data_IF_524329331919
#
_entry.id   IF_524329331919
#
_cell.length_a   1.000
_cell.length_b   1.000
_cell.length_c   1.000
_cell.angle_alpha   90.00
_cell.angle_beta   90.00
_cell.angle_gamma   90.00
#
_symmetry.space_group_name_H-M   'P 1'
#
loop_
_entity.id
_entity.type
_entity.pdbx_description
1 polymer ?
#
# COMPACT_ATOMS: atom_id res chain seq x y z
N UNK A 1 38.60 -5.55 9.78
CA UNK A 1 37.40 -4.13 9.73
C UNK A 1 37.30 -3.61 8.36
N UNK A 2 38.13 -3.41 7.35
CA UNK A 2 38.36 -3.12 5.92
C UNK A 2 37.55 -4.01 5.42
N UNK A 3 37.31 -5.37 5.38
CA UNK A 3 36.41 -5.80 4.40
C UNK A 3 35.24 -6.26 5.02
N UNK A 4 34.67 -5.71 6.00
CA UNK A 4 33.14 -5.60 6.52
C UNK A 4 32.54 -4.00 5.91
N UNK A 5 33.33 -3.22 5.38
CA UNK A 5 32.72 -2.17 5.19
C UNK A 5 31.95 -1.87 3.80
N UNK A 6 32.49 -2.89 2.97
CA UNK A 6 32.25 -2.85 1.68
C UNK A 6 30.98 -3.69 1.86
N UNK A 7 30.67 -5.10 2.55
CA UNK A 7 29.32 -5.65 2.58
C UNK A 7 28.64 -5.05 3.02
N UNK A 8 28.76 -4.16 3.98
CA UNK A 8 27.61 -3.13 4.97
C UNK A 8 27.14 -2.59 3.59
N UNK A 9 27.80 -1.60 3.22
CA UNK A 9 27.58 -0.76 1.92
C UNK A 9 26.57 -1.56 0.63
N UNK A 10 27.05 -2.67 0.35
CA UNK A 10 26.00 -3.66 -0.66
C UNK A 10 25.01 -3.88 -0.15
N UNK A 11 24.71 -4.30 1.35
CA UNK A 11 23.35 -4.46 2.19
C UNK A 11 22.62 -3.68 1.87
N UNK A 12 23.14 -2.13 2.84
CA UNK A 12 22.61 -1.10 2.83
C UNK A 12 22.04 -0.79 1.24
N UNK A 13 23.04 -0.84 0.09
CA UNK A 13 21.98 -0.40 -1.59
C UNK A 13 20.94 -1.24 -1.29
N UNK A 14 21.05 -2.80 -1.34
CA UNK A 14 20.03 -3.83 -1.65
C UNK A 14 18.54 -3.35 -0.87
N UNK A 15 19.09 -2.78 0.62
CA UNK A 15 18.07 -2.68 1.65
C UNK A 15 17.10 -1.53 1.33
N UNK A 16 17.58 0.00 0.44
CA UNK A 16 17.22 1.38 -0.05
C UNK A 16 16.70 0.62 -1.08
N UNK A 17 17.03 -0.25 -2.52
CA UNK A 17 16.43 -0.79 -3.68
C UNK A 17 14.85 -1.49 -3.26
N UNK A 18 14.85 -2.18 -2.25
CA UNK A 18 13.94 -2.97 -1.91
C UNK A 18 12.82 -2.53 -1.64
N UNK A 19 13.41 -1.21 -0.60
CA UNK A 19 12.42 -0.16 0.35
C UNK A 19 11.81 0.44 -1.11
N UNK A 20 12.61 1.13 -1.89
CA UNK A 20 12.06 2.24 -2.74
C UNK A 20 10.96 1.57 -3.62
N UNK A 21 11.34 0.46 -4.19
CA UNK A 21 10.38 -0.38 -4.92
C UNK A 21 9.29 -0.95 -4.49
N UNK A 22 9.26 -1.67 -3.30
CA UNK A 22 7.94 -2.29 -2.32
C UNK A 22 6.95 -0.53 -2.20
N UNK A 23 7.94 0.92 -1.96
CA UNK A 23 7.18 1.48 -1.60
C UNK A 23 6.27 2.09 -2.83
N UNK A 24 6.84 2.47 -3.90
CA UNK A 24 6.08 2.15 -5.26
C UNK A 24 5.43 1.46 -5.44
N UNK A 25 5.42 0.15 -5.18
CA UNK A 25 4.22 -0.36 -5.81
C UNK A 25 2.85 -0.55 -4.16
N UNK A 26 3.57 -0.34 -2.87
CA UNK A 26 2.74 -0.30 -1.95
C UNK A 26 1.65 1.25 -1.97
N UNK A 27 2.41 1.94 -2.81
CA UNK A 27 1.34 3.24 -3.24
C UNK A 27 0.37 2.99 -4.42
N UNK A 28 0.73 2.28 -5.44
CA UNK A 28 0.09 2.00 -6.62
C UNK A 28 -1.26 0.87 -6.08
N UNK A 29 -0.78 0.20 -5.24
CA UNK A 29 -1.49 -0.69 -4.85
C UNK A 29 -2.36 -0.42 -3.71
N UNK A 30 -1.99 0.93 -3.26
CA UNK A 30 -3.16 1.71 -1.94
C UNK A 30 -4.83 2.55 -2.92
N UNK A 31 -3.52 3.65 -3.51
CA UNK A 31 -4.60 3.85 -4.97
C UNK A 31 -5.95 2.81 -5.27
N UNK A 32 -5.11 1.50 -6.01
CA UNK A 32 -5.72 1.07 -6.74
C UNK A 32 -7.40 0.44 -5.89
N UNK A 33 -6.49 -0.36 -4.86
CA UNK A 33 -7.31 -1.18 -3.37
C UNK A 33 -8.05 0.32 -2.89
N UNK A 34 -7.67 1.14 -3.00
CA UNK A 34 -9.24 2.50 -2.45
C UNK A 34 -10.32 2.77 -3.40
N UNK A 35 -9.50 2.80 -4.72
CA UNK A 35 -10.75 3.55 -5.87
C UNK A 35 -11.55 2.20 -5.94
N UNK A 36 -11.12 0.75 -6.28
CA UNK A 36 -11.93 -0.70 -6.10
C UNK A 36 -13.00 -0.51 -4.71
N UNK A 37 -12.58 -0.49 -3.80
CA UNK A 37 -13.38 -0.43 -2.63
C UNK A 37 -14.45 0.89 -2.66
N UNK A 38 -14.52 2.11 -3.48
CA UNK A 38 -15.00 3.18 -3.79
C UNK A 38 -16.06 2.97 -5.06
N UNK A 39 -15.95 1.87 -6.02
CA UNK A 39 -16.54 1.17 -7.21
C UNK A 39 -17.73 1.18 -7.04
N UNK A 40 -18.56 1.21 -7.76
CA UNK A 40 -19.96 1.19 -8.21
C UNK A 40 -20.63 -0.03 -8.34
N UNK A 41 -19.60 -0.73 -9.05
CA UNK A 41 -19.71 -2.03 -9.55
C UNK A 41 -19.17 -3.29 -8.40
N UNK A 42 -20.24 -4.13 -7.81
CA UNK A 42 -19.96 -5.01 -6.54
C UNK A 42 -18.92 -5.49 -6.51
N UNK A 43 -19.25 -6.25 -7.96
CA UNK A 43 -17.81 -7.53 -7.86
C UNK A 43 -16.06 -7.05 -7.59
N UNK A 44 -15.95 -5.43 -8.21
CA UNK A 44 -14.48 -4.51 -7.72
C UNK A 44 -14.20 -4.55 -6.46
N UNK A 45 -15.63 -4.00 -6.17
CA UNK A 45 -15.32 -3.84 -4.54
C UNK A 45 -15.27 -4.80 -3.57
N UNK A 46 -15.72 -6.38 -3.57
CA UNK A 46 -15.46 -7.14 -3.33
C UNK A 46 -14.07 -7.52 -3.23
N UNK A 47 -13.47 -7.37 -4.42
CA UNK A 47 -12.09 -7.81 -4.75
C UNK A 47 -10.83 -6.71 -3.98
N UNK A 48 -11.80 -5.48 -4.35
CA UNK A 48 -11.22 -4.83 -3.26
C UNK A 48 -10.81 -5.06 -1.56
N UNK A 49 -12.31 -5.26 -1.37
CA UNK A 49 -12.31 -5.80 0.19
C UNK A 49 -11.55 -6.89 0.50
N UNK A 50 -11.53 -8.12 -0.53
CA UNK A 50 -11.20 -9.39 -0.36
C UNK A 50 -9.32 -9.64 -0.36
N UNK A 51 -8.80 -8.26 -1.01
CA UNK A 51 -7.12 -8.08 -0.86
C UNK A 51 -6.81 -7.03 0.29
N UNK A 52 -7.49 -6.37 0.82
CA UNK A 52 -7.29 -5.77 1.99
C UNK A 52 -7.77 -6.68 3.32
N UNK A 53 -8.58 -7.09 3.31
CA UNK A 53 -8.84 -8.20 4.55
C UNK A 53 -8.19 -9.50 4.55
N UNK A 54 -7.26 -9.90 2.85
CA UNK A 54 -6.35 -10.96 3.64
C UNK A 54 -5.02 -10.48 3.82
N UNK A 55 -4.58 -9.44 3.33
CA UNK A 55 -3.27 -8.77 3.50
C UNK A 55 -3.17 -8.40 4.66
N UNK A 56 -4.42 -7.95 5.50
CA UNK A 56 -4.50 -6.97 6.41
C UNK A 56 -4.87 -8.04 7.94
N UNK A 57 -5.46 -9.40 7.73
CA UNK A 57 -5.45 -10.71 8.49
C UNK A 57 -4.56 -11.42 8.65
N UNK A 58 -3.33 -11.40 7.80
CA UNK A 58 -2.16 -12.25 7.86
C UNK A 58 -0.68 -11.35 8.11
N UNK A 59 0.01 -12.41 8.52
CA UNK A 59 1.66 -11.26 9.20
C UNK A 59 2.06 -11.15 7.55
N UNK A 60 3.08 -10.69 7.82
CA UNK A 60 3.98 -9.89 6.34
C UNK A 60 4.70 -11.32 6.19
N UNK A 61 5.49 -11.85 7.49
CA UNK A 61 6.19 -13.01 7.80
C UNK A 61 5.82 -14.44 6.77
N UNK A 62 4.46 -14.60 7.20
CA UNK A 62 3.83 -15.66 6.38
C UNK A 62 3.60 -15.54 4.92
N UNK A 63 3.44 -14.34 4.68
CA UNK A 63 3.13 -14.23 3.44
C UNK A 63 4.33 -14.02 2.17
N UNK A 64 5.69 -13.59 3.01
CA UNK A 64 7.16 -14.18 2.25
C UNK A 64 7.04 -15.48 2.25
N UNK A 65 7.01 -16.02 3.01
CA UNK A 65 6.84 -17.74 3.14
C UNK A 65 6.23 -17.78 1.86
N UNK A 66 5.11 -17.77 2.30
CA UNK A 66 3.92 -18.29 1.09
C UNK A 66 4.25 -17.91 -0.72
N UNK A 67 4.94 -16.74 -0.74
CA UNK A 67 5.51 -15.87 -2.26
C UNK A 67 7.06 -16.86 -2.93
N UNK A 68 7.53 -17.13 -1.32
CA UNK A 68 9.10 -17.65 -1.74
C UNK A 68 8.50 -19.15 -1.92
N UNK A 69 7.91 -20.60 -1.05
CA UNK A 69 8.16 -21.79 -1.29
C UNK A 69 6.39 -22.07 -1.58
N UNK A 70 5.69 -21.87 -1.51
CA UNK A 70 4.33 -22.24 -1.68
C UNK A 70 3.96 -21.96 -3.21
N UNK A 71 4.38 -20.58 -3.80
CA UNK A 71 4.19 -20.25 -5.38
C UNK A 71 4.58 -21.30 -6.44
N UNK A 72 6.27 -21.67 -6.24
CA UNK A 72 7.02 -22.45 -6.78
C UNK A 72 6.32 -23.88 -6.96
N UNK A 73 5.64 -24.68 -6.06
CA UNK A 73 4.89 -25.72 -6.06
C UNK A 73 3.68 -26.02 -7.22
N UNK A 74 3.35 -26.95 -7.63
CA UNK A 74 2.23 -27.19 -8.52
C UNK A 74 1.12 -26.84 -7.38
N UNK A 75 0.03 -25.98 -7.70
CA UNK A 75 -0.19 -25.87 -9.93
C UNK A 75 0.65 -24.45 -10.00
N UNK A 76 0.70 -23.33 -9.44
CA UNK A 76 1.51 -22.01 -9.10
C UNK A 76 2.48 -22.52 -10.21
N UNK A 77 3.59 -23.03 -10.01
CA UNK A 77 4.99 -23.03 -10.66
C UNK A 77 5.44 -21.85 -11.06
N UNK A 78 4.93 -20.78 -10.01
CA UNK A 78 5.92 -19.34 -10.13
C UNK A 78 7.12 -19.38 -9.26
N UNK A 79 8.09 -18.82 -9.92
CA UNK A 79 9.70 -19.18 -9.45
C UNK A 79 9.97 -17.99 -9.09
N UNK A 80 10.03 -16.95 -7.85
CA UNK A 80 9.88 -15.84 -7.83
C UNK A 80 11.97 -15.36 -7.29
N UNK A 81 12.56 -14.45 -7.82
CA UNK A 81 13.90 -14.48 -6.89
C UNK A 81 13.34 -13.61 -5.47
N UNK A 82 14.30 -14.00 -4.95
CA UNK A 82 14.23 -13.42 -3.24
C UNK A 82 13.71 -12.01 -2.97
N UNK A 83 14.39 -10.79 -3.87
CA UNK A 83 14.78 -9.49 -4.53
C UNK A 83 13.30 -9.56 -4.16
N UNK A 84 12.55 -10.13 -6.05
CA UNK A 84 11.30 -10.18 -6.23
C UNK A 84 10.14 -10.62 -5.30
N UNK A 85 10.57 -11.19 -4.32
CA UNK A 85 9.53 -11.95 -3.15
C UNK A 85 9.19 -10.68 -2.13
N UNK A 86 10.62 -10.03 -1.88
CA UNK A 86 10.29 -9.31 -0.92
C UNK A 86 9.76 -7.57 -0.96
N UNK A 87 9.80 -7.30 -2.75
CA UNK A 87 9.45 -6.21 -3.25
C UNK A 87 8.11 -6.56 -3.69
N UNK A 88 7.38 -7.37 -3.51
CA UNK A 88 5.75 -7.66 -4.24
C UNK A 88 5.13 -8.08 -2.82
N UNK A 89 5.82 -8.66 -1.89
CA UNK A 89 5.17 -9.07 -0.39
C UNK A 89 5.05 -7.52 0.51
N UNK A 90 6.38 -6.84 0.47
CA UNK A 90 6.21 -5.69 1.26
C UNK A 90 5.34 -4.82 0.65
N UNK A 91 5.29 -4.76 -0.82
CA UNK A 91 4.28 -3.98 -1.54
C UNK A 91 3.00 -4.20 -1.62
N UNK A 92 2.32 -5.56 -1.35
CA UNK A 92 1.22 -5.69 -1.47
C UNK A 92 0.76 -5.67 0.36
N UNK A 93 1.23 -5.60 0.93
CA UNK A 93 0.73 -5.74 2.46
C UNK A 93 1.03 -4.40 2.74
N UNK A 94 1.59 -3.56 2.30
CA UNK A 94 1.91 -1.74 3.08
C UNK A 94 0.51 -1.73 2.15
N UNK A 95 0.17 -2.07 0.76
CA UNK A 95 -0.59 -1.48 0.04
C UNK A 95 -1.83 -1.64 0.80
N UNK A 96 -1.96 -2.65 1.40
CA UNK A 96 -3.47 -2.84 1.67
C UNK A 96 -4.08 -2.58 2.92
N UNK A 97 -2.78 -1.59 4.23
CA UNK A 97 -2.98 -0.67 4.99
C UNK A 97 -2.77 0.91 4.04
N UNK A 98 -2.57 0.82 3.48
CA UNK A 98 -2.40 2.26 2.75
C UNK A 98 -3.59 3.08 2.24
N UNK A 99 -4.09 1.64 1.86
CA UNK A 99 -5.49 1.43 1.43
C UNK A 99 -6.82 2.49 2.23
N UNK A 100 -6.60 1.64 3.56
CA UNK A 100 -7.15 1.74 4.33
C UNK A 100 -6.76 3.20 5.26
N UNK A 101 -5.65 3.91 5.10
CA UNK A 101 -5.53 5.33 5.49
C UNK A 101 -5.82 6.34 4.64
N UNK A 102 -5.84 5.62 3.60
CA UNK A 102 -6.62 6.93 2.17
C UNK A 102 -8.62 6.97 2.42
N UNK A 103 -8.66 5.63 2.57
CA UNK A 103 -9.72 5.95 2.96
C UNK A 103 -10.59 6.36 4.28
N UNK A 104 -9.28 6.12 5.20
CA UNK A 104 -10.03 6.95 6.23
C UNK A 104 -9.83 8.58 6.22
N UNK A 105 -8.64 9.05 5.73
CA UNK A 105 -8.62 10.61 5.09
C UNK A 105 -9.87 10.97 4.38
N UNK A 106 -10.19 9.91 3.69
CA UNK A 106 -11.33 10.40 2.84
C UNK A 106 -12.70 10.84 3.58
N UNK A 107 -13.00 9.81 4.76
CA UNK A 107 -14.22 9.66 5.18
C UNK A 107 -13.96 11.09 7.16
N UNK A 108 -12.71 11.55 6.69
CA UNK A 108 -12.09 12.54 7.92
C UNK A 108 -12.74 14.11 7.88
N UNK A 109 -12.85 13.82 6.04
CA UNK A 109 -13.34 15.29 5.66
C UNK A 109 -14.74 15.88 6.20
N UNK A 110 -14.87 16.68 6.68
CA UNK A 110 -15.84 17.28 7.56
C UNK A 110 -16.90 17.15 6.07
N UNK A 111 -18.21 16.89 6.78
CA UNK A 111 -19.63 16.72 5.88
C UNK A 111 -20.13 17.93 5.64
N UNK A 112 -19.79 19.11 5.91
CA UNK A 112 -20.27 20.16 6.31
C UNK A 112 -19.48 20.74 4.82
N UNK A 113 -18.08 20.38 4.34
CA UNK A 113 -17.44 20.31 3.35
C UNK A 113 -17.95 20.11 2.17
N UNK A 114 -19.19 19.04 2.18
CA UNK A 114 -19.25 18.09 0.62
C UNK A 114 -20.78 18.98 0.69
N UNK A 115 -21.62 19.55 2.02
CA UNK A 115 -22.96 20.09 1.68
C UNK A 115 -22.50 21.64 0.98
N UNK A 116 -21.29 22.47 1.66
CA UNK A 116 -20.79 23.77 1.05
C UNK A 116 -20.38 23.25 -0.43
N UNK A 117 -20.14 22.16 -0.74
CA UNK A 117 -19.76 22.33 -2.17
C UNK A 117 -20.90 21.72 -2.99
N UNK A 118 -22.29 20.60 -2.59
CA UNK A 118 -23.58 21.10 -3.05
C UNK A 118 -23.94 22.22 -3.03
N UNK A 119 -24.95 23.56 -2.10
CA UNK A 119 -24.71 24.47 -2.19
C UNK A 119 -24.48 25.78 -3.41
N UNK A 120 -22.56 25.45 -3.75
CA UNK A 120 -22.29 25.93 -4.81
C UNK A 120 -22.34 25.63 -6.17
N UNK A 121 -23.52 24.37 -6.11
CA UNK A 121 -23.41 23.63 -7.85
C UNK A 121 -22.11 22.72 -8.08
N UNK A 122 -21.31 22.79 -7.50
CA UNK A 122 -20.27 22.05 -8.06
C UNK A 122 -20.47 20.70 -8.25
N UNK A 123 -19.94 19.88 -9.47
CA UNK A 123 -20.07 18.72 -9.94
C UNK A 123 -19.20 18.16 -9.34
N UNK A 124 -19.47 16.77 -9.09
CA UNK A 124 -19.02 15.57 -8.63
C UNK A 124 -17.53 15.37 -8.56
N UNK A 125 -17.32 15.55 -10.02
CA UNK A 125 -15.47 15.54 -10.14
C UNK A 125 -15.03 16.79 -9.64
N UNK A 126 -15.36 18.02 -9.38
CA UNK A 126 -15.13 19.19 -9.20
C UNK A 126 -14.78 19.21 -7.65
N UNK A 127 -15.94 18.84 -7.12
CA UNK A 127 -16.23 18.64 -5.50
C UNK A 127 -14.40 17.62 -5.07
N UNK A 128 -14.65 16.52 -5.43
CA UNK A 128 -13.77 15.28 -5.36
C UNK A 128 -12.09 16.42 -5.74
N UNK A 129 -12.30 16.41 -6.69
CA UNK A 129 -10.53 16.92 -6.87
C UNK A 129 -9.75 18.20 -5.87
N UNK A 130 -10.86 19.13 -6.01
CA UNK A 130 -10.45 20.58 -5.67
C UNK A 130 -11.07 20.77 -3.58
N UNK A 131 -11.45 20.19 -3.49
CA UNK A 131 -12.37 20.20 -2.20
C UNK A 131 -11.94 19.50 -1.32
N UNK A 132 -12.62 17.85 -1.48
CA UNK A 132 -11.84 16.49 -0.68
C UNK A 132 -10.60 15.75 -0.85
N UNK A 133 -9.90 15.94 -1.79
CA UNK A 133 -9.31 14.96 -2.16
C UNK A 133 -7.63 15.94 -1.45
N UNK A 134 -7.78 17.26 -1.56
CA UNK A 134 -6.39 17.91 -1.39
C UNK A 134 -6.77 17.74 0.74
N UNK A 135 -8.12 18.06 1.37
CA UNK A 135 -8.03 17.87 2.38
C UNK A 135 -7.70 16.77 2.47
N UNK A 136 -8.05 15.25 2.26
CA UNK A 136 -8.44 14.54 2.94
C UNK A 136 -6.34 13.50 2.45
N UNK A 137 -5.52 14.08 1.24
CA UNK A 137 -4.22 14.09 1.18
C UNK A 137 -3.72 14.90 2.48
N UNK A 138 -3.92 15.98 3.10
CA UNK A 138 -3.04 16.35 3.97
C UNK A 138 -3.28 15.55 5.06
N UNK A 139 -4.61 15.08 5.96
CA UNK A 139 -5.38 13.96 6.42
C UNK A 139 -3.91 12.24 6.72
N UNK A 140 -4.20 12.49 5.16
CA UNK A 140 -3.25 10.92 5.20
C UNK A 140 -2.19 10.92 5.65
N UNK A 141 -1.40 12.08 5.77
CA UNK A 141 0.36 12.26 5.51
C UNK A 141 1.09 11.81 6.93
N UNK A 142 -0.06 11.87 7.70
CA UNK A 142 0.81 11.64 9.43
C UNK A 142 0.73 9.79 9.21
N UNK A 143 -0.04 9.23 9.22
CA UNK A 143 0.05 7.92 8.97
C UNK A 143 0.45 7.26 8.17
N UNK A 144 0.40 7.96 6.63
CA UNK A 144 0.80 7.25 5.61
C UNK A 144 2.70 7.59 6.26
N UNK A 145 3.10 8.42 6.79
CA UNK A 145 4.59 8.52 7.22
C UNK A 145 4.57 7.19 8.22
N UNK A 146 3.96 6.68 8.98
CA UNK A 146 4.28 6.14 10.00
C UNK A 146 3.87 4.63 9.21
N UNK A 147 3.44 4.52 8.21
CA UNK A 147 3.38 3.14 7.83
C UNK A 147 4.60 3.18 6.43
N UNK A 148 5.06 4.15 6.14
CA UNK A 148 6.96 3.99 5.01
C UNK A 148 7.35 3.53 6.22
N UNK A 149 7.55 4.01 7.69
CA UNK A 149 8.72 3.64 8.43
C UNK A 149 8.55 2.04 8.86
N UNK A 150 7.46 2.00 9.05
CA UNK A 150 7.09 0.58 9.42
C UNK A 150 7.52 -0.62 7.89
N UNK A 151 7.22 -0.21 6.70
CA UNK A 151 7.94 -0.84 5.89
C UNK A 151 9.39 -0.81 5.60
N UNK A 152 9.85 0.53 5.82
CA UNK A 152 11.51 0.15 6.13
C UNK A 152 11.74 -0.70 7.35
N UNK A 153 11.05 -1.20 8.13
CA UNK A 153 11.72 -1.95 9.48
C UNK A 153 11.22 -3.10 8.74
N UNK A 154 10.26 -3.44 7.94
CA UNK A 154 9.81 -4.63 7.35
C UNK A 154 10.61 -5.24 6.52
N UNK A 155 11.81 -4.55 5.81
CA UNK A 155 12.91 -4.93 4.88
C UNK A 155 14.03 -5.93 5.99
N UNK A 156 14.18 -5.78 7.40
CA UNK A 156 14.48 -6.75 7.89
C UNK A 156 14.30 -7.94 7.80
N UNK A 157 13.04 -8.28 7.49
CA UNK A 157 12.73 -9.40 7.31
C UNK A 157 13.00 -10.04 6.30
N UNK A 158 13.63 -9.82 5.23
CA UNK A 158 13.86 -10.51 3.99
C UNK A 158 15.56 -9.93 3.75
#
# INVERSE_FOLDING_TARGET
MRELFPLLLQGTLVTIGIAACSTVLAIVMAFVATAAKLARWAPLRWLGNAYVEIFRGTSLLVQLFWFFFVLPLPPFRIEMTPFTVAIVGLGLHYGAYGSEILRGALRSVPGAQFEAALALNLSPLTRMRRIILPQAMINALPPATNLMIELLKGTSLV
#
